data_IF_934258283390
#
_entry.id   IF_934258283390
#
_cell.length_a   1.000
_cell.length_b   1.000
_cell.length_c   1.000
_cell.angle_alpha   90.00
_cell.angle_beta   90.00
_cell.angle_gamma   90.00
#
_symmetry.space_group_name_H-M   'P 1'
#
loop_
_entity.id
_entity.type
_entity.pdbx_description
1 polymer ?
#
# COMPACT_ATOMS: atom_id res chain seq x y z
N UNK A 1 21.22 3.50 3.71
CA UNK A 1 21.69 2.00 4.65
C UNK A 1 20.54 1.39 5.33
N UNK A 2 19.31 1.55 4.91
CA UNK A 2 18.36 0.62 5.55
C UNK A 2 17.65 -0.19 4.28
N UNK A 3 17.98 -0.29 2.88
CA UNK A 3 17.41 -1.15 1.96
C UNK A 3 17.54 -2.49 2.08
N UNK A 4 19.04 -3.32 2.83
CA UNK A 4 19.28 -4.25 2.48
C UNK A 4 18.37 -5.47 3.71
N UNK A 5 18.31 -4.23 4.93
CA UNK A 5 17.54 -4.98 6.12
C UNK A 5 16.44 -5.53 5.79
N UNK A 6 15.44 -4.93 5.22
CA UNK A 6 14.30 -5.54 4.49
C UNK A 6 13.95 -6.94 3.74
N UNK A 7 15.08 -6.81 3.13
CA UNK A 7 15.42 -8.09 1.98
C UNK A 7 16.04 -8.93 2.66
N UNK A 8 16.78 -9.00 3.54
CA UNK A 8 17.10 -9.79 4.37
C UNK A 8 16.25 -10.41 5.27
N UNK A 9 15.64 -9.72 5.88
CA UNK A 9 14.29 -10.72 6.62
C UNK A 9 13.51 -10.86 6.05
N UNK A 10 13.16 -10.65 4.75
CA UNK A 10 11.78 -11.14 3.94
C UNK A 10 12.62 -12.47 2.89
N UNK A 11 13.99 -12.87 2.98
CA UNK A 11 14.59 -13.91 2.82
C UNK A 11 14.81 -14.73 3.61
N UNK A 12 15.27 -13.91 5.24
CA UNK A 12 15.32 -15.37 6.18
C UNK A 12 13.94 -16.02 6.41
N UNK A 13 12.50 -15.35 6.50
CA UNK A 13 11.77 -15.68 6.28
C UNK A 13 10.90 -16.69 5.27
N UNK A 14 11.32 -16.09 4.31
CA UNK A 14 11.08 -17.44 3.10
C UNK A 14 11.51 -18.43 3.06
N UNK A 15 13.32 -18.68 3.53
CA UNK A 15 14.16 -19.79 4.13
C UNK A 15 13.73 -20.65 5.67
N UNK A 16 13.19 -19.87 6.15
CA UNK A 16 12.81 -20.41 7.37
C UNK A 16 11.42 -21.73 7.04
N UNK A 17 10.80 -20.71 5.85
CA UNK A 17 9.13 -21.32 4.99
C UNK A 17 9.76 -22.68 4.55
N UNK A 18 11.17 -22.79 3.68
CA UNK A 18 11.56 -23.77 3.21
C UNK A 18 11.77 -24.74 4.16
N UNK A 19 12.70 -24.33 4.85
CA UNK A 19 13.58 -25.30 5.83
C UNK A 19 12.62 -26.14 6.62
N UNK A 20 11.47 -25.94 6.63
CA UNK A 20 10.62 -26.46 8.00
C UNK A 20 10.46 -27.39 7.51
N UNK A 21 9.93 -28.93 8.11
CA UNK A 21 9.55 -30.16 7.56
C UNK A 21 7.73 -30.25 7.66
N UNK A 22 7.33 -29.23 8.66
CA UNK A 22 6.03 -29.11 9.32
C UNK A 22 5.76 -27.78 8.67
N UNK A 23 4.25 -27.56 7.68
CA UNK A 23 3.90 -26.09 7.82
C UNK A 23 2.71 -25.84 8.93
N UNK A 24 3.68 -25.35 10.15
CA UNK A 24 2.38 -24.42 10.88
C UNK A 24 1.62 -23.34 10.24
N UNK A 25 0.30 -23.28 10.17
CA UNK A 25 -0.23 -21.94 9.43
C UNK A 25 0.30 -20.84 9.61
N UNK A 26 0.79 -19.84 11.00
CA UNK A 26 1.33 -18.92 10.78
C UNK A 26 2.55 -18.42 10.03
N UNK A 27 2.85 -19.79 9.52
CA UNK A 27 4.74 -19.59 8.67
C UNK A 27 3.87 -19.55 7.59
N UNK A 28 3.25 -20.07 6.64
CA UNK A 28 2.53 -19.99 5.51
C UNK A 28 2.13 -19.35 5.40
N UNK A 29 1.79 -18.11 6.35
CA UNK A 29 0.35 -17.15 6.30
C UNK A 29 1.36 -16.00 6.04
N UNK A 30 2.64 -15.59 6.50
CA UNK A 30 3.37 -14.59 6.64
C UNK A 30 4.30 -15.09 4.95
N UNK A 31 4.81 -16.42 4.90
CA UNK A 31 5.37 -15.94 3.74
C UNK A 31 4.56 -15.92 2.30
N UNK A 32 3.34 -16.45 2.39
CA UNK A 32 2.50 -15.72 1.62
C UNK A 32 2.25 -14.21 1.31
N UNK A 33 2.13 -13.80 2.80
CA UNK A 33 2.22 -11.96 2.52
C UNK A 33 3.12 -11.57 2.22
N UNK A 34 4.38 -11.74 2.59
CA UNK A 34 5.63 -11.62 1.94
C UNK A 34 5.98 -11.67 0.34
N UNK A 35 5.44 -12.58 0.02
CA UNK A 35 4.93 -13.19 -1.78
C UNK A 35 3.95 -12.48 -2.13
N UNK A 36 3.04 -12.23 -1.23
CA UNK A 36 1.53 -11.33 -2.30
C UNK A 36 1.44 -9.91 -2.41
N UNK A 37 2.09 -9.48 -0.80
CA UNK A 37 1.68 -8.00 -0.77
C UNK A 37 2.82 -7.05 -0.75
N UNK A 38 3.57 -7.77 0.19
CA UNK A 38 4.88 -6.97 0.69
C UNK A 38 5.64 -6.72 -0.49
N UNK A 39 6.45 -7.67 -0.98
CA UNK A 39 7.28 -7.89 -2.04
C UNK A 39 6.75 -6.88 -3.55
N UNK A 40 5.71 -7.54 -4.32
CA UNK A 40 4.87 -6.89 -5.27
C UNK A 40 5.04 -5.22 -4.93
N UNK A 41 4.55 -4.85 -4.19
CA UNK A 41 4.22 -3.21 -3.28
C UNK A 41 5.55 -2.72 -2.95
N UNK A 42 6.57 -3.16 -2.73
CA UNK A 42 7.78 -2.77 -2.53
C UNK A 42 9.11 -2.24 -4.31
N UNK A 43 8.30 -3.50 -4.43
CA UNK A 43 9.37 -3.62 -5.97
C UNK A 43 8.24 -2.45 -7.01
N UNK A 44 7.20 -2.13 -6.56
CA UNK A 44 6.22 -1.10 -7.65
C UNK A 44 6.70 0.43 -7.39
N UNK A 45 6.99 0.44 -5.67
CA UNK A 45 7.39 1.73 -5.29
C UNK A 45 8.79 2.30 -5.93
N UNK A 46 9.53 1.11 -5.72
CA UNK A 46 10.93 0.94 -6.68
C UNK A 46 10.98 1.37 -7.66
N UNK A 47 10.05 1.07 -8.71
CA UNK A 47 9.83 1.12 -10.15
C UNK A 47 9.31 2.42 -10.32
N UNK A 48 8.69 2.76 -9.43
CA UNK A 48 7.59 4.13 -9.81
C UNK A 48 7.92 5.02 -8.47
N UNK A 49 8.97 5.45 -7.94
CA UNK A 49 9.03 6.34 -7.15
C UNK A 49 8.54 7.29 -6.69
N UNK A 50 7.69 7.82 -7.57
CA UNK A 50 7.16 9.38 -8.01
C UNK A 50 5.96 9.74 -6.94
N UNK A 51 5.72 10.85 -6.44
CA UNK A 51 4.59 10.91 -5.91
C UNK A 51 3.19 11.11 -6.33
N UNK A 52 2.98 10.90 -7.65
CA UNK A 52 1.90 10.62 -8.34
C UNK A 52 1.87 9.14 -8.45
N UNK A 53 2.36 8.58 -8.16
CA UNK A 53 2.15 7.34 -7.85
C UNK A 53 1.78 6.42 -6.84
N UNK A 54 1.95 7.52 -5.62
CA UNK A 54 1.68 6.29 -4.36
C UNK A 54 0.42 6.07 -3.90
N UNK A 55 -0.98 6.85 -4.61
CA UNK A 55 -1.79 6.72 -4.47
C UNK A 55 -2.24 5.47 -4.75
N UNK A 56 -1.68 5.42 -6.16
CA UNK A 56 -1.88 4.21 -6.99
C UNK A 56 -1.09 2.65 -6.14
N UNK A 57 -0.10 3.06 -5.12
CA UNK A 57 0.72 1.99 -4.69
C UNK A 57 0.11 1.53 -3.29
N UNK A 58 -1.08 2.72 -3.06
CA UNK A 58 -1.81 2.30 -1.34
C UNK A 58 -2.70 1.66 -2.07
N UNK A 59 -3.41 2.15 -2.89
CA UNK A 59 -4.69 1.22 -3.75
C UNK A 59 -4.35 -0.16 -3.85
N UNK A 60 -3.55 -0.54 -4.80
CA UNK A 60 -2.66 -1.61 -4.77
C UNK A 60 -2.30 -2.74 -3.88
N UNK A 61 -1.64 -2.03 -2.44
CA UNK A 61 -1.28 -2.44 -1.28
C UNK A 61 -3.17 -3.22 -0.66
N UNK A 62 -3.49 -2.14 -0.70
CA UNK A 62 -4.79 -2.54 0.20
C UNK A 62 -6.30 -3.74 -0.90
N UNK A 63 -5.87 -3.48 -1.94
CA UNK A 63 -6.02 -4.53 -2.96
C UNK A 63 -5.50 -5.72 -2.67
N UNK A 64 -4.47 -5.89 -2.24
CA UNK A 64 -3.34 -7.31 -2.07
C UNK A 64 -4.06 -7.95 -0.96
N UNK A 65 -4.56 -6.68 0.57
CA UNK A 65 -4.61 -7.32 1.46
C UNK A 65 -6.17 -7.85 1.41
N UNK A 66 -7.14 -8.29 0.58
CA UNK A 66 -8.10 -8.58 0.59
C UNK A 66 -8.54 -10.09 0.72
N UNK A 67 -7.28 -10.82 0.67
CA UNK A 67 -7.58 -12.46 0.80
C UNK A 67 -7.22 -12.52 1.93
N UNK A 68 -7.14 -11.64 3.43
CA UNK A 68 -6.17 -12.30 4.17
C UNK A 68 -7.81 -12.65 5.73
N UNK A 69 -7.49 -13.85 6.25
CA UNK A 69 -8.57 -13.58 6.78
C UNK A 69 -8.60 -12.63 8.17
N UNK A 70 -10.43 -12.35 8.21
CA UNK A 70 -10.76 -11.32 8.88
C UNK A 70 -9.87 -10.78 9.88
N UNK A 71 -9.46 -11.89 11.07
CA UNK A 71 -8.71 -11.32 12.50
C UNK A 71 -7.73 -10.43 11.72
N UNK A 72 -6.79 -11.21 10.76
CA UNK A 72 -5.40 -10.93 10.33
C UNK A 72 -5.33 -9.67 9.64
N UNK A 73 -6.44 -9.27 8.26
CA UNK A 73 -7.08 -8.08 8.02
C UNK A 73 -7.20 -6.85 9.00
N UNK A 74 -8.08 -7.05 9.96
CA UNK A 74 -8.10 -6.25 10.90
C UNK A 74 -6.73 -5.39 11.27
N UNK A 75 -5.87 -6.19 11.67
CA UNK A 75 -4.60 -5.49 12.29
C UNK A 75 -3.60 -5.24 11.26
N UNK A 76 -3.75 -5.72 9.76
CA UNK A 76 -3.17 -5.40 8.51
C UNK A 76 -3.88 -3.80 8.71
N UNK A 77 -4.64 -3.85 8.72
CA UNK A 77 -5.55 -2.30 8.29
C UNK A 77 -5.15 -1.12 8.80
N UNK A 78 -5.30 -1.48 10.20
CA UNK A 78 -5.03 -0.85 11.09
C UNK A 78 -3.34 -0.42 11.13
N UNK A 79 -2.72 -0.98 10.34
CA UNK A 79 -1.49 -0.56 9.74
C UNK A 79 -1.02 0.81 8.87
N UNK A 80 -2.37 0.23 7.75
CA UNK A 80 -2.70 1.04 6.93
C UNK A 80 -2.76 2.09 6.84
N UNK A 81 -3.75 2.14 7.66
CA UNK A 81 -4.43 3.51 8.01
C UNK A 81 -4.06 4.48 8.76
N UNK A 82 -2.67 4.12 9.38
CA UNK A 82 -1.48 4.75 10.44
C UNK A 82 -0.40 5.08 9.27
N UNK A 83 -0.61 4.52 7.83
CA UNK A 83 0.72 5.27 7.18
C UNK A 83 0.08 5.21 5.70
N UNK A 84 -1.33 5.84 5.52
CA UNK A 84 -2.20 5.97 4.76
C UNK A 84 -1.29 7.47 4.23
N UNK A 85 -0.73 8.26 3.90
CA UNK A 85 -0.40 9.58 3.84
C UNK A 85 -0.88 9.80 2.56
N UNK A 86 -0.37 8.71 1.27
CA UNK A 86 -0.86 8.75 0.05
C UNK A 86 -2.02 8.71 -0.37
N UNK A 87 -2.87 8.47 0.86
CA UNK A 87 -4.86 8.53 0.83
C UNK A 87 -5.08 9.87 0.91
N UNK A 88 -4.21 11.10 1.32
CA UNK A 88 -4.82 12.24 1.35
C UNK A 88 -5.36 12.68 -0.16
N UNK A 89 -6.02 13.90 0.29
CA UNK A 89 -6.92 14.33 -0.80
C UNK A 89 -5.93 15.00 -2.11
N UNK A 90 -5.05 15.85 -1.57
CA UNK A 90 -4.01 16.26 -2.44
C UNK A 90 -2.85 15.05 -2.97
N UNK A 91 -3.25 14.17 -2.87
CA UNK A 91 -2.38 13.07 -3.23
C UNK A 91 -3.04 12.43 -4.15
N UNK A 92 -4.14 11.77 -3.81
CA UNK A 92 -5.11 11.68 -4.85
C UNK A 92 -5.19 12.63 -6.19
N UNK A 93 -5.59 14.08 -5.68
CA UNK A 93 -5.73 14.70 -7.20
C UNK A 93 -4.42 14.73 -7.86
N UNK A 94 -3.37 14.78 -7.51
CA UNK A 94 -1.62 14.75 -7.63
C UNK A 94 -1.82 13.43 -9.03
N UNK A 95 -2.06 11.75 -8.03
CA UNK A 95 -2.52 10.80 -9.04
C UNK A 95 -3.08 10.74 -10.15
N UNK A 96 -4.43 11.83 -10.19
CA UNK A 96 -5.26 12.01 -11.30
C UNK A 96 -5.05 12.89 -12.17
N UNK A 97 -4.41 14.17 -11.83
CA UNK A 97 -4.31 14.89 -12.71
C UNK A 97 -3.45 14.33 -13.63
N UNK A 98 -2.13 13.30 -13.29
CA UNK A 98 -1.46 12.86 -13.79
C UNK A 98 -1.16 11.20 -14.52
N UNK A 99 -2.77 11.02 -14.43
CA UNK A 99 -3.40 9.65 -15.26
C UNK A 99 -2.91 9.95 -16.45
N UNK A 100 -2.43 9.06 -17.48
CA UNK A 100 -2.95 8.51 -18.87
C UNK A 100 -4.45 8.54 -19.57
N UNK A 101 -5.09 7.89 -18.18
CA UNK A 101 -6.23 7.91 -18.94
C UNK A 101 -7.21 9.79 -19.00
N UNK A 102 -7.62 10.14 -20.35
CA UNK A 102 -8.28 11.40 -20.00
C UNK A 102 -9.85 11.57 -19.09
N UNK A 103 -10.79 10.08 -19.33
CA UNK A 103 -11.76 10.28 -18.02
C UNK A 103 -11.48 10.46 -16.81
N UNK A 104 -10.09 10.13 -16.24
CA UNK A 104 -9.45 10.47 -14.62
C UNK A 104 -9.20 11.60 -14.19
N UNK A 105 -8.54 12.08 -15.54
CA UNK A 105 -7.95 13.49 -15.41
C UNK A 105 -8.75 14.72 -15.80
N UNK A 106 -9.42 14.29 -16.44
CA UNK A 106 -10.79 15.67 -16.86
C UNK A 106 -11.42 15.90 -15.67
N UNK A 107 -11.60 15.43 -14.33
CA UNK A 107 -12.35 15.37 -13.37
C UNK A 107 -11.47 16.35 -12.33
N UNK A 108 -10.37 16.05 -12.47
CA UNK A 108 -9.52 17.00 -11.35
C UNK A 108 -9.13 17.95 -12.40
N UNK A 109 -9.55 18.12 -13.24
CA UNK A 109 -9.08 19.77 -13.86
C UNK A 109 -10.10 20.95 -13.77
N UNK A 110 -11.42 20.48 -13.77
CA UNK A 110 -12.85 20.76 -13.31
C UNK A 110 -13.41 21.03 -12.19
N UNK A 111 -13.04 21.68 -11.07
CA UNK A 111 -13.57 21.26 -9.95
C UNK A 111 -15.38 21.92 -9.86
N UNK A 112 -15.82 22.35 -10.32
CA UNK A 112 -17.09 21.70 -10.48
C UNK A 112 -17.89 20.51 -9.68
N UNK A 113 -17.43 19.53 -10.06
CA UNK A 113 -17.73 18.39 -9.85
C UNK A 113 -17.54 17.83 -8.22
N UNK A 114 -16.58 18.60 -7.62
CA UNK A 114 -16.35 18.45 -5.83
C UNK A 114 -17.49 18.66 -5.07
N UNK A 115 -18.38 19.54 -5.47
CA UNK A 115 -18.91 19.92 -4.09
C UNK A 115 -20.11 18.75 -4.05
N UNK A 116 -19.45 17.16 -4.25
CA UNK A 116 -20.38 15.88 -3.61
C UNK A 116 -19.43 16.14 -2.12
N UNK A 117 -21.22 15.58 -1.23
CA UNK A 117 -20.36 15.70 0.25
C UNK A 117 -19.48 14.53 0.65
N UNK A 118 -19.02 13.86 0.11
CA UNK A 118 -18.40 12.19 -0.22
C UNK A 118 -17.07 12.61 0.41
N UNK A 119 -16.46 14.09 -0.26
CA UNK A 119 -14.66 14.09 -0.17
C UNK A 119 -14.43 14.85 0.99
N UNK A 120 -15.47 15.11 2.22
CA UNK A 120 -15.04 15.94 3.65
C UNK A 120 -14.44 14.74 4.68
N UNK A 121 -13.47 15.31 4.91
CA UNK A 121 -12.96 14.47 6.16
C UNK A 121 -11.86 13.14 5.78
N UNK A 122 -10.89 13.23 5.54
CA UNK A 122 -9.79 12.15 6.63
C UNK A 122 -8.71 13.56 7.02
N UNK A 123 -8.96 13.76 8.16
CA UNK A 123 -8.11 14.19 8.93
C UNK A 123 -7.07 12.86 9.45
N UNK A 124 -5.71 13.53 8.62
CA UNK A 124 -4.75 12.63 9.10
C UNK A 124 -3.77 13.78 9.13
N UNK A 125 -3.04 13.99 10.75
CA UNK A 125 -1.65 15.03 10.97
C UNK A 125 -1.00 13.47 10.65
N UNK A 126 0.01 13.70 9.93
CA UNK A 126 1.12 13.11 9.27
C UNK A 126 2.90 13.98 9.50
N UNK A 127 3.02 13.87 10.48
CA UNK A 127 4.13 14.43 10.42
C UNK A 127 5.39 13.09 11.29
N UNK A 128 5.49 12.34 10.50
CA UNK A 128 7.07 11.50 10.45
C UNK A 128 6.58 10.45 9.46
N UNK A 129 7.51 10.24 8.20
CA UNK A 129 7.53 9.41 7.49
C UNK A 129 8.15 8.10 7.80
N UNK A 130 7.81 7.20 8.13
CA UNK A 130 8.14 6.14 7.83
C UNK A 130 10.04 5.91 7.49
N UNK A 131 10.56 5.91 9.06
CA UNK A 131 11.73 4.93 9.10
C UNK A 131 11.95 4.64 10.61
#
# INVERSE_FOLDING_TARGET
MYHARWLTRANRVLLLYVSMEYLYENSVILAMYVFKVYAPTYFAIKIHPYCKDGARHLFKLISATIYLPTELKVKVDLVIQRNSYFAHAENLLIAMLTDSEPHIREPAVSPSDFESPSFRKMDCNCFNFLL
#
